data_IF_819346725420
#
_entry.id   IF_819346725420
#
_cell.length_a   1.000
_cell.length_b   1.000
_cell.length_c   1.000
_cell.angle_alpha   90.00
_cell.angle_beta   90.00
_cell.angle_gamma   90.00
#
_symmetry.space_group_name_H-M   'P 1'
#
loop_
_entity.id
_entity.type
_entity.pdbx_description
1 polymer ?
#
# COMPACT_ATOMS: atom_id res chain seq x y z
N UNK A 1 29.24 3.70 6.16
CA UNK A 1 28.41 2.77 4.95
C UNK A 1 26.46 2.95 5.73
N UNK A 2 26.28 4.12 6.15
CA UNK A 2 24.89 4.34 6.32
C UNK A 2 23.92 5.28 5.58
N UNK A 3 24.41 5.85 4.70
CA UNK A 3 23.71 6.57 3.82
C UNK A 3 22.57 6.42 2.90
N UNK A 4 21.94 5.37 2.66
CA UNK A 4 21.19 4.64 1.94
C UNK A 4 19.69 4.17 2.76
N UNK A 5 19.75 3.88 3.61
CA UNK A 5 18.37 3.20 4.97
C UNK A 5 17.88 4.36 4.95
N UNK A 6 18.13 6.34 4.84
CA UNK A 6 17.45 6.85 4.75
C UNK A 6 16.60 6.82 3.75
N UNK A 7 16.69 6.97 1.87
CA UNK A 7 16.11 7.69 0.99
C UNK A 7 14.60 6.93 1.04
N UNK A 8 14.90 5.45 1.54
CA UNK A 8 13.71 4.78 1.82
C UNK A 8 12.60 5.33 2.54
N UNK A 9 13.12 5.53 3.95
CA UNK A 9 12.31 6.19 4.85
C UNK A 9 11.82 7.76 4.66
N UNK A 10 13.05 8.11 4.33
CA UNK A 10 12.78 9.77 3.92
C UNK A 10 11.52 9.57 2.43
N UNK A 11 11.23 9.00 1.44
CA UNK A 11 10.49 8.75 0.54
C UNK A 11 9.19 8.71 1.31
N UNK A 12 9.08 7.81 2.23
CA UNK A 12 7.72 7.44 3.18
C UNK A 12 7.44 8.70 3.87
N UNK A 13 8.06 9.25 4.55
CA UNK A 13 8.24 10.34 5.64
C UNK A 13 7.82 11.77 5.01
N UNK A 14 8.22 12.00 3.50
CA UNK A 14 7.99 13.15 3.19
C UNK A 14 6.57 12.61 2.46
N UNK A 15 5.58 11.23 1.92
CA UNK A 15 4.53 11.27 1.84
C UNK A 15 3.98 12.13 3.07
N UNK A 16 4.01 11.24 4.37
CA UNK A 16 3.38 11.58 5.52
C UNK A 16 3.79 13.01 5.83
N UNK A 17 4.40 13.81 5.64
CA UNK A 17 4.49 15.00 6.03
C UNK A 17 3.96 16.05 5.10
N UNK A 18 4.09 15.63 4.15
CA UNK A 18 2.99 16.56 2.94
C UNK A 18 1.36 16.57 2.93
N UNK A 19 0.79 15.09 3.28
CA UNK A 19 -0.14 15.17 4.07
C UNK A 19 -0.87 15.75 5.47
N UNK A 20 0.31 15.50 6.48
CA UNK A 20 -0.12 15.98 7.59
C UNK A 20 0.21 18.02 7.05
N UNK A 21 0.81 18.05 6.35
CA UNK A 21 0.60 19.74 6.03
C UNK A 21 -0.24 20.26 5.24
N UNK A 22 -1.27 19.38 4.45
CA UNK A 22 -2.44 19.61 4.19
C UNK A 22 -3.21 19.73 4.91
N UNK A 23 -2.99 19.05 5.85
CA UNK A 23 -4.73 18.31 7.15
C UNK A 23 -4.60 19.91 7.36
N UNK A 24 -3.09 20.61 8.16
CA UNK A 24 -3.03 21.46 8.99
C UNK A 24 -3.38 22.87 8.21
N UNK A 25 -3.10 23.12 6.91
CA UNK A 25 -3.36 24.23 6.04
C UNK A 25 -5.29 24.06 6.01
N UNK A 26 -6.04 22.82 5.95
CA UNK A 26 -6.85 22.92 5.66
C UNK A 26 -7.57 23.50 7.31
N UNK A 27 -7.09 23.02 8.42
CA UNK A 27 -7.74 23.08 9.63
C UNK A 27 -7.89 24.71 9.69
N UNK A 28 -5.86 25.37 9.43
CA UNK A 28 -6.35 27.05 9.89
C UNK A 28 -7.31 27.71 8.46
N UNK A 29 -7.60 27.10 7.62
CA UNK A 29 -8.60 27.58 6.70
C UNK A 29 -9.88 27.53 7.43
N UNK A 30 -9.80 26.92 7.70
CA UNK A 30 -11.58 26.41 8.72
C UNK A 30 -11.66 27.47 10.17
N UNK A 31 -10.35 27.67 10.74
CA UNK A 31 -10.17 28.84 12.02
C UNK A 31 -10.90 30.20 11.58
N UNK A 32 -9.69 30.03 10.44
CA UNK A 32 -9.94 31.97 9.88
C UNK A 32 -11.27 31.97 9.77
N UNK A 33 -12.21 31.05 8.62
CA UNK A 33 -13.42 30.96 8.28
C UNK A 33 -14.80 31.29 9.55
N UNK A 34 -14.14 30.66 9.95
CA UNK A 34 -15.32 30.89 11.75
C UNK A 34 -15.05 32.34 12.50
N UNK A 35 -13.53 32.56 12.61
CA UNK A 35 -13.29 33.94 13.39
C UNK A 35 -13.48 35.36 12.65
N UNK A 36 -13.55 35.31 11.32
CA UNK A 36 -13.63 36.91 10.57
C UNK A 36 -15.12 36.49 10.08
N UNK A 37 -16.22 35.98 10.52
CA UNK A 37 -17.49 36.54 9.93
C UNK A 37 -17.80 36.44 8.47
N UNK A 38 -16.78 36.47 7.33
CA UNK A 38 -16.87 36.81 6.38
C UNK A 38 -17.47 35.91 5.36
N UNK A 39 -18.77 36.21 4.61
CA UNK A 39 -19.41 34.86 4.08
C UNK A 39 -18.47 34.70 2.47
N UNK A 40 -17.94 35.49 2.44
CA UNK A 40 -17.16 35.23 1.10
C UNK A 40 -15.92 33.87 1.58
N UNK A 41 -15.25 33.89 2.46
CA UNK A 41 -14.22 32.93 2.99
C UNK A 41 -14.97 31.54 3.44
N UNK A 42 -16.42 32.05 3.93
CA UNK A 42 -16.92 30.78 4.38
C UNK A 42 -17.49 30.20 3.14
N UNK A 43 -17.77 30.30 2.11
CA UNK A 43 -18.20 30.35 0.85
C UNK A 43 -16.91 29.20 0.08
N UNK A 44 -15.49 30.05 0.09
CA UNK A 44 -14.73 29.76 -0.66
C UNK A 44 -14.23 28.01 0.35
N UNK A 45 -14.37 28.24 1.32
CA UNK A 45 -14.05 27.02 2.85
C UNK A 45 -15.24 25.76 2.36
N UNK A 46 -16.67 26.17 1.96
CA UNK A 46 -17.52 25.20 1.64
C UNK A 46 -17.12 24.63 0.13
N UNK A 47 -16.71 25.08 -0.43
CA UNK A 47 -16.26 24.70 -2.49
C UNK A 47 -15.31 24.47 -1.76
N UNK A 48 -14.15 24.18 -0.73
CA UNK A 48 -12.64 23.90 -0.65
C UNK A 48 -13.11 22.33 -0.31
N UNK A 49 -13.75 22.05 0.54
CA UNK A 49 -14.54 20.99 1.31
C UNK A 49 -15.53 20.00 0.74
N UNK A 50 -16.32 20.81 -0.10
CA UNK A 50 -17.08 19.76 -1.34
C UNK A 50 -16.38 19.11 -2.14
N UNK A 51 -14.70 19.83 -2.69
CA UNK A 51 -13.75 19.64 -3.53
C UNK A 51 -13.09 17.78 -3.04
N UNK A 52 -12.72 18.26 -1.36
CA UNK A 52 -11.73 17.22 -1.01
C UNK A 52 -13.02 16.24 -0.91
N UNK A 53 -14.76 16.21 -0.55
CA UNK A 53 -15.69 15.00 -0.16
C UNK A 53 -15.77 14.36 -1.99
N UNK A 54 -15.31 14.94 -2.73
CA UNK A 54 -15.61 13.91 -4.34
C UNK A 54 -14.17 13.55 -4.58
N UNK A 55 -12.84 14.12 -4.37
CA UNK A 55 -11.82 13.79 -4.59
C UNK A 55 -12.00 12.37 -3.74
N UNK A 56 -12.34 12.16 -2.11
CA UNK A 56 -12.26 11.07 -1.75
C UNK A 56 -13.28 10.51 -1.97
N UNK A 57 -14.06 10.25 -2.64
CA UNK A 57 -15.42 9.11 -2.72
C UNK A 57 -14.46 8.86 -3.97
N UNK A 58 -13.76 9.79 -5.30
CA UNK A 58 -13.03 9.14 -6.41
C UNK A 58 -12.33 8.14 -5.90
N UNK A 59 -11.50 8.35 -5.20
CA UNK A 59 -10.27 7.29 -4.09
C UNK A 59 -10.86 6.38 -4.20
N UNK A 60 -11.79 6.28 -3.20
CA UNK A 60 -12.42 5.40 -2.58
C UNK A 60 -12.84 4.51 -3.73
N UNK A 61 -13.68 4.70 -4.51
CA UNK A 61 -14.48 3.90 -5.89
C UNK A 61 -12.97 3.41 -6.17
N UNK A 62 -11.85 4.17 -6.57
CA UNK A 62 -10.80 3.46 -7.33
C UNK A 62 -9.82 2.67 -6.35
N UNK A 63 -9.54 2.67 -5.44
CA UNK A 63 -9.22 1.62 -4.35
C UNK A 63 -9.89 0.53 -4.32
N UNK A 64 -11.47 0.80 -4.05
CA UNK A 64 -12.09 -0.78 -4.09
C UNK A 64 -11.82 -1.37 -5.51
N UNK A 65 -12.11 -0.65 -6.56
CA UNK A 65 -11.80 -1.65 -7.83
C UNK A 65 -10.76 -2.41 -8.31
N UNK A 66 -8.99 -1.65 -8.23
CA UNK A 66 -8.17 -1.79 -7.96
C UNK A 66 -8.11 -3.47 -6.67
N UNK A 67 -8.91 -3.37 -5.58
CA UNK A 67 -8.69 -3.83 -4.35
C UNK A 67 -9.59 -5.30 -4.42
N UNK A 68 -10.39 -5.52 -5.19
CA UNK A 68 -11.21 -6.06 -5.51
C UNK A 68 -10.79 -7.70 -5.63
N UNK A 69 -10.17 -7.53 -6.63
CA UNK A 69 -9.42 -8.96 -6.93
C UNK A 69 -8.21 -9.82 -7.09
N UNK A 70 -7.61 -9.56 -5.75
CA UNK A 70 -6.81 -10.40 -4.87
C UNK A 70 -6.93 -11.48 -4.45
N UNK A 71 -7.36 -12.69 -4.85
CA UNK A 71 -7.71 -14.14 -4.16
C UNK A 71 -6.64 -14.52 -3.63
N UNK A 72 -5.50 -14.26 -2.64
CA UNK A 72 -4.69 -15.69 -2.42
C UNK A 72 -4.36 -16.88 -2.70
N UNK A 73 -3.94 -17.72 -3.76
CA UNK A 73 -4.26 -19.11 -3.64
C UNK A 73 -3.39 -19.84 -2.36
N UNK A 74 -4.11 -20.93 -2.14
CA UNK A 74 -3.91 -21.92 -0.86
C UNK A 74 -3.05 -22.99 -1.43
N UNK A 75 -1.90 -23.02 -0.98
CA UNK A 75 -1.26 -24.14 -1.55
C UNK A 75 -1.19 -25.40 -0.37
N UNK A 76 -1.40 -26.40 -1.15
CA UNK A 76 -1.12 -27.91 0.06
C UNK A 76 -0.13 -28.41 0.91
N UNK A 77 -0.35 -28.16 2.23
CA UNK A 77 0.80 -28.44 3.29
C UNK A 77 0.79 -27.29 3.88
N UNK A 78 0.56 -26.07 2.73
CA UNK A 78 1.82 -24.28 3.40
C UNK A 78 0.69 -23.75 4.73
N UNK A 79 1.03 -23.24 5.26
CA UNK A 79 -0.58 -22.41 6.12
C UNK A 79 -0.71 -20.98 5.46
N UNK A 80 0.60 -20.53 4.46
CA UNK A 80 0.58 -19.26 3.50
C UNK A 80 -0.25 -18.81 2.57
N UNK A 81 -0.80 -17.70 2.24
CA UNK A 81 -1.19 -17.58 1.32
C UNK A 81 -0.02 -17.35 -0.07
N UNK A 82 0.12 -18.15 -1.56
CA UNK A 82 0.75 -17.64 -2.71
C UNK A 82 -0.28 -15.98 -3.59
N UNK A 83 0.85 -15.27 -4.01
CA UNK A 83 -0.30 -14.77 -4.51
C UNK A 83 0.35 -14.48 -6.02
N UNK A 84 -0.30 -15.03 -6.89
CA UNK A 84 0.08 -14.73 -8.41
C UNK A 84 -0.24 -13.22 -9.07
N UNK A 85 0.13 -12.75 -9.76
CA UNK A 85 0.46 -11.32 -10.61
C UNK A 85 -0.58 -11.01 -11.39
N UNK A 86 -1.51 -12.16 -11.97
CA UNK A 86 -2.12 -12.05 -12.56
C UNK A 86 -3.95 -12.13 -12.11
N UNK A 87 -4.08 -12.20 -11.14
CA UNK A 87 -5.04 -11.50 -9.90
C UNK A 87 -4.97 -10.20 -9.55
N UNK A 88 -4.37 -8.97 -10.24
CA UNK A 88 -4.58 -8.06 -10.06
C UNK A 88 -4.75 -7.27 -11.26
N UNK A 89 -5.66 -5.97 -11.28
CA UNK A 89 -5.64 -5.34 -12.73
C UNK A 89 -4.85 -4.32 -13.15
N UNK A 90 -5.13 -5.06 -14.75
CA UNK A 90 -4.06 -4.44 -15.71
C UNK A 90 -3.01 -3.08 -15.50
N UNK A 91 -4.22 -2.20 -15.24
CA UNK A 91 -3.77 -0.91 -14.42
C UNK A 91 -2.39 -0.90 -13.56
N UNK A 92 -2.93 -1.15 -12.79
CA UNK A 92 -1.60 -1.37 -11.09
C UNK A 92 -1.05 -2.24 -11.61
N UNK A 93 -1.09 -3.32 -12.37
CA UNK A 93 0.34 -3.86 -12.83
C UNK A 93 0.84 -2.95 -14.00
N UNK A 94 0.70 -1.96 -14.90
CA UNK A 94 1.35 -1.39 -15.50
C UNK A 94 2.18 0.03 -14.44
N UNK A 95 1.79 0.07 -13.52
CA UNK A 95 2.46 1.45 -12.65
C UNK A 95 3.46 0.32 -12.14
N UNK A 96 3.34 -0.56 -11.73
CA UNK A 96 4.44 -1.82 -10.93
C UNK A 96 5.41 -2.49 -11.91
N UNK A 97 5.09 -2.11 -12.96
CA UNK A 97 6.12 -2.70 -14.11
C UNK A 97 6.59 -1.90 -14.83
N UNK A 98 6.27 -0.20 -14.77
CA UNK A 98 7.43 0.15 -15.19
C UNK A 98 8.81 0.21 -14.02
N UNK A 99 9.52 0.06 -15.34
CA UNK A 99 11.03 -0.10 -15.27
C UNK A 99 11.56 0.62 -13.72
N UNK A 100 11.46 1.72 -14.05
CA UNK A 100 12.70 2.75 -13.32
C UNK A 100 11.80 2.94 -11.86
N UNK A 101 10.72 2.75 -11.60
CA UNK A 101 9.53 2.71 -10.24
C UNK A 101 10.29 1.62 -9.87
N UNK A 102 10.11 0.39 -10.45
CA UNK A 102 10.85 -0.60 -9.99
C UNK A 102 11.97 -0.94 -9.17
N UNK A 103 12.91 -0.51 -10.01
CA UNK A 103 14.38 -0.66 -9.27
C UNK A 103 14.30 0.25 -8.22
N UNK A 104 13.92 1.59 -7.81
CA UNK A 104 13.93 2.70 -7.00
C UNK A 104 13.30 1.44 -5.77
N UNK A 105 12.05 1.02 -5.81
CA UNK A 105 11.37 0.51 -4.55
C UNK A 105 11.77 -1.15 -4.29
N UNK A 106 12.86 -1.71 -5.27
CA UNK A 106 13.54 -2.65 -5.21
C UNK A 106 14.57 -2.87 -4.50
N UNK A 107 15.20 -1.84 -4.51
CA UNK A 107 16.57 -1.10 -4.09
C UNK A 107 16.02 -0.94 -2.09
N UNK A 108 14.97 -0.51 -2.03
CA UNK A 108 14.38 -0.37 -0.98
C UNK A 108 14.20 -2.20 -0.10
N UNK A 109 13.17 -3.16 -0.85
CA UNK A 109 12.88 -4.09 -0.42
C UNK A 109 14.26 -4.94 -0.61
N UNK A 110 15.69 -4.83 -1.47
CA UNK A 110 16.39 -5.68 -1.09
C UNK A 110 17.03 -5.68 0.60
N UNK A 111 17.47 -4.27 0.83
CA UNK A 111 17.79 -3.49 1.66
C UNK A 111 16.83 -4.44 2.98
N UNK A 112 16.02 -4.32 2.69
CA UNK A 112 14.76 -4.64 3.93
C UNK A 112 15.29 -6.16 4.84
N UNK A 113 15.18 -5.83 6.02
CA UNK A 113 15.52 -7.00 6.93
C UNK A 113 14.85 -8.07 6.54
N UNK A 114 13.70 -8.21 5.74
CA UNK A 114 12.15 -9.33 6.24
C UNK A 114 12.65 -10.33 5.42
N UNK A 115 14.08 -10.17 4.27
CA UNK A 115 14.17 -11.51 3.53
C UNK A 115 15.16 -12.16 4.39
N UNK A 116 15.93 -11.13 4.95
CA UNK A 116 17.16 -11.82 5.43
C UNK A 116 17.02 -12.39 7.01
N UNK A 117 16.06 -11.52 7.76
CA UNK A 117 15.96 -11.72 9.53
C UNK A 117 14.52 -13.56 9.09
N UNK A 118 14.51 -13.85 7.95
CA UNK A 118 13.91 -15.00 8.03
C UNK A 118 14.05 -16.35 8.40
N UNK A 119 15.91 -16.35 8.10
CA UNK A 119 16.17 -17.56 8.76
C UNK A 119 16.77 -17.64 10.02
N UNK A 120 16.74 -16.78 10.63
CA UNK A 120 16.98 -16.23 11.77
C UNK A 120 15.57 -16.64 12.91
N UNK A 121 14.46 -16.21 12.27
CA UNK A 121 13.20 -16.48 12.58
C UNK A 121 12.62 -17.50 12.92
N UNK A 122 12.87 -18.17 11.82
CA UNK A 122 12.41 -19.48 11.76
C UNK A 122 13.59 -20.78 10.94
N UNK A 123 14.40 -21.44 12.09
CA UNK A 123 15.48 -22.30 12.71
C UNK A 123 15.18 -23.62 11.76
N UNK A 124 14.03 -23.93 12.06
CA UNK A 124 13.36 -25.33 11.85
C UNK A 124 12.53 -25.15 9.93
N UNK A 125 12.84 -26.17 9.22
CA UNK A 125 12.12 -26.35 7.87
C UNK A 125 10.32 -26.50 8.19
N UNK A 126 9.72 -27.64 9.79
CA UNK A 126 8.87 -27.44 10.08
C UNK A 126 8.03 -26.11 10.47
N UNK A 127 9.14 -25.45 11.42
CA UNK A 127 8.46 -24.06 11.88
C UNK A 127 8.19 -23.07 10.73
N UNK A 128 9.48 -23.30 9.96
CA UNK A 128 8.58 -22.43 8.67
C UNK A 128 7.69 -23.12 7.82
N UNK A 129 7.57 -23.89 7.64
CA UNK A 129 5.81 -24.44 7.22
C UNK A 129 4.67 -24.07 7.52
N UNK A 130 4.63 -23.91 9.07
CA UNK A 130 3.69 -23.68 9.91
C UNK A 130 3.86 -21.94 9.95
N UNK A 131 4.71 -21.59 9.59
CA UNK A 131 5.06 -19.91 9.95
C UNK A 131 3.93 -19.27 9.02
N UNK A 132 3.36 -18.34 9.42
CA UNK A 132 2.88 -16.85 9.09
C UNK A 132 3.41 -15.86 8.19
N UNK A 133 3.80 -16.45 7.16
CA UNK A 133 4.78 -15.18 6.52
C UNK A 133 4.24 -14.07 6.04
N UNK A 134 5.02 -12.78 5.64
CA UNK A 134 3.75 -11.67 5.01
C UNK A 134 4.22 -11.65 3.59
N UNK A 135 3.15 -11.00 2.45
CA UNK A 135 2.98 -11.11 1.48
C UNK A 135 4.68 -10.82 0.81
N UNK A 136 5.39 -10.04 1.33
CA UNK A 136 6.66 -10.28 0.79
C UNK A 136 7.79 -11.05 1.22
N UNK A 137 7.23 -11.58 2.41
CA UNK A 137 8.46 -12.75 2.70
C UNK A 137 8.07 -13.71 1.49
N UNK A 138 6.41 -13.96 1.57
CA UNK A 138 6.09 -15.15 0.42
C UNK A 138 6.68 -14.80 -0.79
N UNK A 139 6.56 -13.96 -1.20
CA UNK A 139 6.15 -13.52 -2.94
C UNK A 139 8.21 -13.34 -3.07
N UNK A 140 9.24 -12.66 -2.32
CA UNK A 140 10.19 -12.01 -2.96
C UNK A 140 11.68 -12.90 -2.52
N UNK A 141 11.35 -13.43 -1.00
CA UNK A 141 12.38 -14.26 0.01
C UNK A 141 12.70 -15.52 -0.67
N UNK A 142 11.70 -16.00 -1.61
CA UNK A 142 11.40 -17.62 -1.91
C UNK A 142 11.01 -17.90 -3.49
N UNK A 143 11.26 -18.93 -4.30
CA UNK A 143 11.20 -19.50 -5.18
C UNK A 143 9.15 -19.51 -4.98
N UNK A 144 8.48 -19.91 -6.28
CA UNK A 144 6.95 -20.49 -6.28
C UNK A 144 7.38 -21.81 -6.02
N UNK A 145 6.52 -22.07 -5.37
CA UNK A 145 5.72 -23.53 -4.96
C UNK A 145 5.92 -24.33 -5.96
N UNK A 146 5.62 -23.92 -7.19
CA UNK A 146 5.63 -24.73 -8.58
C UNK A 146 6.95 -24.88 -9.56
N UNK A 147 7.83 -24.09 -8.47
CA UNK A 147 9.35 -24.40 -9.26
C UNK A 147 9.81 -26.23 -8.80
N UNK A 148 9.35 -26.49 -7.50
CA UNK A 148 9.80 -27.77 -6.63
C UNK A 148 10.70 -28.09 -6.09
N UNK A 149 11.62 -26.62 -5.97
CA UNK A 149 13.00 -27.10 -5.00
C UNK A 149 12.99 -27.38 -4.41
N UNK A 150 13.50 -28.10 -3.29
CA UNK A 150 13.86 -28.51 -2.13
C UNK A 150 14.78 -27.53 -1.07
N UNK A 151 13.56 -26.82 -0.05
CA UNK A 151 13.82 -26.11 0.71
C UNK A 151 15.05 -26.57 1.80
N UNK A 152 16.44 -26.26 1.87
CA UNK A 152 17.39 -26.57 3.01
C UNK A 152 16.87 -25.83 3.99
N UNK A 153 17.05 -24.80 3.68
CA UNK A 153 16.72 -23.60 4.95
C UNK A 153 15.52 -23.05 4.45
N UNK A 154 14.98 -22.11 5.92
CA UNK A 154 13.63 -20.80 5.43
C UNK A 154 13.95 -19.86 4.00
N UNK A 155 15.34 -19.88 3.77
CA UNK A 155 16.39 -19.04 2.66
C UNK A 155 16.83 -19.22 1.63
N UNK A 156 17.52 -20.59 1.39
CA UNK A 156 17.99 -21.22 0.64
C UNK A 156 17.54 -22.82 0.41
N UNK A 157 17.48 -22.64 -1.18
CA UNK A 157 17.12 -23.96 -2.01
C UNK A 157 17.74 -24.42 -2.66
N UNK A 158 17.74 -25.80 -2.53
CA UNK A 158 18.60 -26.80 -4.11
C UNK A 158 17.81 -26.06 -5.14
N UNK A 159 19.22 -25.73 -5.88
CA UNK A 159 19.09 -25.34 -7.33
C UNK A 159 19.30 -26.48 -8.11
N UNK A 160 20.16 -27.10 -7.52
CA UNK A 160 20.51 -28.11 -8.93
C UNK A 160 19.89 -29.22 -9.22
N UNK A 161 18.55 -29.30 -8.95
CA UNK A 161 17.17 -30.09 -9.77
C UNK A 161 17.12 -28.99 -10.77
N UNK A 162 16.47 -29.43 -11.85
CA UNK A 162 15.74 -28.81 -13.00
C UNK A 162 14.21 -28.31 -12.20
N UNK A 163 13.62 -27.06 -12.34
CA UNK A 163 12.33 -26.85 -12.05
C UNK A 163 11.59 -27.91 -12.58
N UNK A 164 10.58 -28.11 -12.41
CA UNK A 164 9.14 -28.81 -12.05
C UNK A 164 8.50 -28.14 -13.05
N UNK A 165 8.59 -26.29 -13.09
CA UNK A 165 7.84 -25.49 -13.68
C UNK A 165 8.26 -24.96 -14.91
N UNK A 166 7.41 -24.49 -15.94
CA UNK A 166 7.89 -24.03 -17.03
C UNK A 166 8.13 -22.58 -16.84
N UNK A 167 7.53 -21.97 -15.56
CA UNK A 167 7.27 -20.55 -14.70
C UNK A 167 9.18 -20.42 -15.10
N UNK A 168 8.71 -18.50 -16.18
CA UNK A 168 10.36 -17.71 -15.74
C UNK A 168 10.53 -17.57 -14.53
N UNK A 169 9.53 -17.54 -13.30
CA UNK A 169 9.66 -16.94 -12.20
C UNK A 169 10.85 -18.01 -11.93
N UNK A 170 10.93 -19.08 -11.83
CA UNK A 170 11.82 -20.53 -11.32
C UNK A 170 13.15 -19.32 -11.82
N UNK A 171 13.20 -19.66 -13.15
CA UNK A 171 14.89 -19.15 -13.82
C UNK A 171 15.11 -17.87 -13.34
N UNK A 172 14.50 -16.85 -12.94
CA UNK A 172 15.11 -15.40 -12.30
C UNK A 172 15.49 -15.77 -10.82
N UNK A 173 14.94 -16.50 -10.05
CA UNK A 173 15.20 -17.05 -8.62
C UNK A 173 16.94 -17.69 -8.54
N UNK A 174 17.16 -16.68 -7.40
CA UNK A 174 18.33 -17.44 -6.97
C UNK A 174 19.13 -16.85 -5.63
N UNK A 175 19.70 -17.87 -5.05
CA UNK A 175 19.87 -17.87 -3.50
C UNK A 175 21.59 -16.82 -3.39
N UNK A 176 20.82 -15.53 -3.60
CA UNK A 176 21.49 -14.44 -3.81
C UNK A 176 21.06 -13.19 -2.84
N UNK A 177 21.48 -13.13 -1.96
CA UNK A 177 20.83 -12.20 -1.02
C UNK A 177 20.25 -10.61 -1.69
N UNK A 178 21.10 -10.39 -2.86
CA UNK A 178 20.88 -9.26 -3.22
C UNK A 178 19.91 -9.45 -4.53
N UNK A 179 19.22 -10.62 -5.07
CA UNK A 179 19.00 -11.11 -6.44
C UNK A 179 17.25 -11.78 -5.64
N UNK A 180 17.30 -12.86 -4.97
CA UNK A 180 16.05 -13.75 -4.32
C UNK A 180 15.06 -13.88 -5.61
N UNK A 181 13.80 -13.86 -5.27
CA UNK A 181 12.92 -13.50 -6.53
C UNK A 181 12.36 -11.95 -6.50
N UNK A 182 13.74 -10.60 -6.29
CA UNK A 182 12.61 -9.55 -6.63
C UNK A 182 12.62 -9.15 -7.75
N UNK A 183 13.42 -10.20 -8.83
CA UNK A 183 12.70 -9.62 -10.44
C UNK A 183 11.72 -10.52 -11.06
N UNK A 184 11.26 -11.53 -10.02
CA UNK A 184 9.66 -12.52 -10.38
C UNK A 184 8.90 -11.64 -10.27
N UNK A 185 7.49 -11.82 -10.76
CA UNK A 185 6.24 -11.86 -11.05
C UNK A 185 5.88 -11.67 -9.92
N UNK A 186 5.80 -12.77 -9.13
CA UNK A 186 5.56 -13.17 -7.23
C UNK A 186 6.05 -12.59 -6.65
N UNK A 187 7.08 -11.82 -6.80
CA UNK A 187 7.49 -10.74 -5.82
C UNK A 187 6.87 -9.38 -5.87
N UNK A 188 6.50 -9.14 -7.22
CA UNK A 188 5.55 -8.38 -7.50
C UNK A 188 4.11 -8.13 -7.14
N UNK A 189 3.68 -9.66 -7.17
CA UNK A 189 2.67 -9.99 -6.59
C UNK A 189 2.63 -10.25 -5.02
N UNK A 190 3.75 -10.30 -4.57
CA UNK A 190 3.99 -9.88 -2.88
C UNK A 190 3.43 -8.43 -2.74
N UNK A 191 3.94 -7.71 -3.23
CA UNK A 191 4.16 -6.51 -3.07
C UNK A 191 2.92 -5.84 -3.22
N UNK A 192 2.31 -5.35 -4.40
CA UNK A 192 0.58 -5.48 -4.71
C UNK A 192 -0.15 -5.96 -3.58
N UNK A 193 -0.18 -7.10 -2.61
CA UNK A 193 -0.50 -7.36 -1.86
C UNK A 193 -0.57 -6.95 -0.83
N UNK A 194 0.99 -6.73 -0.21
CA UNK A 194 1.52 -5.49 1.05
C UNK A 194 0.68 -4.11 0.95
N UNK A 195 0.60 -3.19 -0.53
CA UNK A 195 0.41 -2.44 -0.57
C UNK A 195 -1.10 -2.56 -0.37
N UNK A 196 -1.98 -3.40 -1.00
CA UNK A 196 -3.93 -3.31 -0.71
C UNK A 196 -3.91 -3.95 0.92
N UNK A 197 -3.07 -4.09 1.53
CA UNK A 197 -3.40 -4.14 2.92
C UNK A 197 -3.31 -3.27 3.74
N UNK A 198 -1.94 -2.53 3.49
CA UNK A 198 -1.84 -1.07 3.96
C UNK A 198 -3.05 0.12 3.15
N UNK A 199 -3.84 -0.15 2.17
CA UNK A 199 -4.78 0.67 1.53
C UNK A 199 -5.90 0.61 2.94
N UNK A 200 -6.19 -0.86 3.09
CA UNK A 200 -7.49 -1.14 3.69
C UNK A 200 -7.52 -0.36 4.91
N UNK A 201 -5.91 0.12 5.49
CA UNK A 201 -6.17 0.95 6.51
C UNK A 201 -6.37 2.36 6.18
N UNK A 202 -5.98 2.80 4.87
CA UNK A 202 -6.72 4.39 4.80
C UNK A 202 -8.45 3.91 4.39
N UNK A 203 -8.76 2.91 3.88
CA UNK A 203 -10.19 2.76 3.45
C UNK A 203 -10.89 2.82 5.13
N UNK A 204 -10.28 2.09 6.07
CA UNK A 204 -11.15 2.22 7.55
C UNK A 204 -10.87 4.08 7.76
N UNK A 205 -9.96 4.31 7.74
CA UNK A 205 -9.60 5.97 7.89
C UNK A 205 -10.59 6.60 7.45
N UNK A 206 -10.53 6.59 6.37
CA UNK A 206 -11.54 6.94 4.93
C UNK A 206 -13.05 6.79 5.26
N UNK A 207 -13.58 5.87 5.99
CA UNK A 207 -14.96 5.10 6.23
C UNK A 207 -15.37 6.68 7.69
N UNK A 208 -14.23 6.75 8.51
CA UNK A 208 -14.51 7.73 9.37
C UNK A 208 -14.58 8.96 9.49
N UNK A 209 -13.50 9.30 8.00
CA UNK A 209 -13.54 10.77 8.16
C UNK A 209 -14.40 11.35 7.33
N UNK A 210 -15.05 10.30 6.13
CA UNK A 210 -15.90 10.89 5.43
C UNK A 210 -17.36 11.55 5.96
N UNK A 211 -18.05 11.00 6.64
CA UNK A 211 -18.82 10.92 7.26
C UNK A 211 -19.13 12.35 8.75
N UNK A 212 -17.59 12.45 8.89
CA UNK A 212 -17.15 13.45 10.12
C UNK A 212 -16.93 14.72 8.65
N UNK A 213 -16.46 14.59 7.79
CA UNK A 213 -16.92 16.16 6.96
C UNK A 213 -17.71 16.07 6.66
N UNK A 214 -18.90 15.12 6.10
CA UNK A 214 -20.26 15.18 5.82
C UNK A 214 -21.00 15.75 6.94
N UNK A 215 -21.03 16.03 8.08
CA UNK A 215 -21.73 16.71 9.28
C UNK A 215 -20.56 18.04 9.44
N UNK A 216 -19.77 18.46 9.00
CA UNK A 216 -18.86 19.61 9.20
C UNK A 216 -19.48 20.27 7.79
N UNK A 217 -19.62 19.58 7.01
CA UNK A 217 -20.07 20.27 5.79
C UNK A 217 -21.60 20.65 5.74
N UNK A 218 -22.50 20.20 6.15
CA UNK A 218 -23.65 20.27 6.68
C UNK A 218 -24.04 21.53 7.84
N UNK A 219 -23.04 21.63 8.99
CA UNK A 219 -23.07 22.68 9.54
C UNK A 219 -23.01 23.99 9.34
N UNK A 220 -21.49 23.76 8.13
CA UNK A 220 -21.26 25.12 7.57
C UNK A 220 -22.07 25.39 6.84
N UNK A 221 -22.80 24.78 5.79
CA UNK A 221 -24.28 25.11 5.56
C UNK A 221 -25.21 26.06 5.65
N UNK A 222 -25.64 25.40 7.01
CA UNK A 222 -26.55 25.71 8.22
C UNK A 222 -25.99 26.64 8.85
N UNK A 223 -25.11 27.21 9.27
CA UNK A 223 -24.81 28.15 9.28
C UNK A 223 -24.54 29.67 8.69
N UNK A 224 -24.40 29.05 7.25
CA UNK A 224 -24.25 29.94 6.30
C UNK A 224 -25.84 30.50 6.17
N UNK A 225 -26.57 29.73 5.75
CA UNK A 225 -28.19 29.65 5.48
C UNK A 225 -28.69 30.47 6.51
N UNK A 226 -28.03 30.71 8.35
CA UNK A 226 -28.93 31.61 8.84
C UNK A 226 -27.99 32.82 8.64
N UNK A 227 -27.15 32.93 8.43
CA UNK A 227 -26.33 34.29 8.13
C UNK A 227 -26.71 35.36 6.72
N UNK A 228 -27.76 34.41 5.89
CA UNK A 228 -28.25 34.78 4.67
C UNK A 228 -29.27 35.07 5.25
N UNK A 229 -30.32 34.71 5.95
CA UNK A 229 -31.70 35.51 6.58
C UNK A 229 -31.58 36.54 7.23
N UNK A 230 -30.41 36.81 8.29
CA UNK A 230 -30.01 38.37 9.01
C UNK A 230 -30.41 39.32 7.96
N UNK A 231 -29.72 39.08 6.68
CA UNK A 231 -29.21 40.24 5.84
C UNK A 231 -30.63 40.64 4.61
N UNK A 232 -32.03 39.72 5.21
CA UNK A 232 -33.48 40.27 4.36
C UNK A 232 -34.35 41.06 5.63
N UNK A 233 -33.20 40.82 6.87
CA UNK A 233 -34.46 41.84 8.28
C UNK A 233 -33.66 42.71 8.17
N UNK A 234 -33.06 44.05 7.19
CA UNK A 234 -33.17 45.43 7.44
C UNK A 234 -33.69 45.88 6.55
#
# INVERSE_FOLDING_TARGET
>A
MAADHDDCRKSLALHVMLIGMLISVISVFGCIGAWKSNSLLLWIYLILLFLVMVAILIFTVLAFIVTNNGSGHNVTGLRYKEYQLQDYHSLFLKQLNSSHKWEHLKSCLVKSADCNNLSQKYKNLKQYKYAKLSPIEAGCCRPPSECGYPARNASYYDLSLLPKSSNKDCKLYKNKRDIKCYHCDSCKAGVARYMKTEWRVVAVFNLILFPTLTIIYLVGCCARRNAGWSQYKV
#
